data_IF_386187978713
#
_entry.id   IF_386187978713
#
_cell.length_a   1.000
_cell.length_b   1.000
_cell.length_c   1.000
_cell.angle_alpha   90.00
_cell.angle_beta   90.00
_cell.angle_gamma   90.00
#
_symmetry.space_group_name_H-M   'P 1'
#
loop_
_entity.id
_entity.type
_entity.pdbx_description
1 polymer ?
#
# COMPACT_ATOMS: atom_id res chain seq x y z
N UNK A 1 -1.99 27.53 0.78
CA UNK A 1 -2.98 27.38 1.85
C UNK A 1 -2.18 26.46 3.00
N UNK A 2 -2.07 26.81 4.01
CA UNK A 2 -1.60 26.37 5.05
C UNK A 2 -2.07 25.39 6.19
N UNK A 3 -1.36 23.88 5.57
CA UNK A 3 -1.95 22.90 6.06
C UNK A 3 -2.19 22.94 7.85
N UNK A 4 -3.36 22.37 7.94
CA UNK A 4 -3.56 22.32 9.57
C UNK A 4 -3.71 21.48 9.94
N UNK A 5 -3.89 20.87 11.50
CA UNK A 5 -4.37 19.68 12.33
C UNK A 5 -3.84 18.44 11.98
N UNK A 6 -2.28 18.74 11.29
CA UNK A 6 -1.37 17.78 10.70
C UNK A 6 -0.87 16.83 12.26
N UNK A 7 -1.10 17.30 13.39
CA UNK A 7 -1.12 16.43 14.54
C UNK A 7 -2.25 15.43 14.80
N UNK A 8 -3.25 15.90 14.44
CA UNK A 8 -4.34 14.65 14.39
C UNK A 8 -5.21 13.87 13.51
N UNK A 9 -3.82 14.01 12.63
CA UNK A 9 -3.81 12.71 11.50
C UNK A 9 -3.84 11.29 12.43
N UNK A 10 -4.87 10.28 11.53
CA UNK A 10 -4.99 9.01 12.57
C UNK A 10 -3.27 8.61 11.94
N UNK A 11 -2.64 7.54 12.74
CA UNK A 11 -1.81 7.29 12.13
C UNK A 11 -1.60 5.35 12.56
N UNK A 12 -1.42 4.54 10.85
CA UNK A 12 -1.46 3.77 10.78
C UNK A 12 0.35 2.84 10.34
N UNK A 13 0.52 1.93 10.92
CA UNK A 13 1.88 1.23 10.12
C UNK A 13 1.48 -0.58 9.50
N UNK A 14 1.96 -0.68 7.98
CA UNK A 14 1.97 -1.70 7.65
C UNK A 14 2.33 -3.03 8.25
N UNK A 15 1.82 -4.58 8.34
CA UNK A 15 2.39 -5.16 9.34
C UNK A 15 3.44 -5.56 8.79
N UNK A 16 3.54 -5.96 7.36
CA UNK A 16 4.70 -6.39 6.52
C UNK A 16 5.69 -5.70 6.94
N UNK A 17 5.77 -4.25 6.80
CA UNK A 17 7.00 -3.47 6.96
C UNK A 17 7.83 -3.11 8.48
N UNK A 18 7.18 -3.97 9.21
CA UNK A 18 7.51 -4.14 10.74
C UNK A 18 8.11 -4.98 10.81
N UNK A 19 9.00 -5.49 9.81
CA UNK A 19 9.78 -6.73 9.71
C UNK A 19 9.27 -7.88 8.76
N UNK A 20 10.24 -8.71 8.14
CA UNK A 20 9.78 -9.88 7.23
C UNK A 20 10.19 -11.08 7.39
N UNK A 21 11.11 -10.88 8.22
CA UNK A 21 11.88 -12.59 8.51
C UNK A 21 10.82 -13.24 9.74
N UNK A 22 10.89 -14.59 9.26
CA UNK A 22 9.57 -15.60 9.88
C UNK A 22 9.53 -15.42 11.35
N UNK A 23 10.69 -14.44 12.44
CA UNK A 23 10.44 -14.87 13.69
C UNK A 23 9.95 -13.40 14.24
N UNK A 24 9.56 -12.68 13.20
CA UNK A 24 9.23 -11.44 13.19
C UNK A 24 7.59 -11.84 13.24
N UNK A 25 7.02 -11.93 14.50
CA UNK A 25 5.50 -12.23 14.41
C UNK A 25 4.73 -11.39 14.52
N UNK A 26 3.48 -11.65 14.39
CA UNK A 26 2.24 -10.75 14.14
C UNK A 26 2.41 -9.94 15.56
N UNK A 27 1.85 -10.50 16.42
CA UNK A 27 2.59 -9.84 17.89
C UNK A 27 2.94 -9.19 18.49
N UNK A 28 4.47 -9.23 18.06
CA UNK A 28 5.65 -8.77 18.35
C UNK A 28 5.54 -7.45 17.17
N UNK A 29 4.91 -7.33 15.83
CA UNK A 29 4.68 -6.44 15.12
C UNK A 29 3.47 -5.21 15.96
N UNK A 30 2.72 -5.97 16.22
CA UNK A 30 1.38 -5.11 16.95
C UNK A 30 1.64 -4.43 18.39
N UNK A 31 2.45 -5.40 18.79
CA UNK A 31 3.05 -4.63 20.43
C UNK A 31 4.01 -3.51 19.81
N UNK A 32 4.49 -3.67 18.65
CA UNK A 32 5.90 -2.61 18.58
C UNK A 32 4.85 -1.67 17.83
N UNK A 33 3.99 -1.44 16.87
CA UNK A 33 3.09 -0.35 16.60
C UNK A 33 2.22 0.36 18.10
N UNK A 34 1.40 -0.63 18.82
CA UNK A 34 1.33 0.07 19.70
C UNK A 34 2.05 1.08 20.44
N UNK A 35 3.11 0.38 21.40
CA UNK A 35 4.64 0.87 22.27
C UNK A 35 4.31 2.20 21.00
N UNK A 36 4.75 2.44 19.93
CA UNK A 36 5.43 3.17 19.52
C UNK A 36 4.00 4.50 18.96
N UNK A 37 3.05 4.34 19.48
CA UNK A 37 1.95 5.19 19.77
C UNK A 37 0.75 5.22 18.34
N UNK A 38 0.90 4.38 17.20
CA UNK A 38 0.03 3.74 16.07
C UNK A 38 -0.82 3.54 16.74
N UNK A 39 -2.37 3.92 15.81
CA UNK A 39 -3.34 3.64 16.46
C UNK A 39 -4.29 2.84 15.55
N UNK A 40 -3.42 2.69 13.87
CA UNK A 40 -4.23 1.96 13.35
C UNK A 40 -2.68 0.89 12.34
N UNK A 41 -3.01 -0.38 11.76
CA UNK A 41 -2.43 -1.08 11.45
C UNK A 41 -3.20 -1.67 9.83
N UNK A 42 -2.50 -1.82 8.81
CA UNK A 42 -2.90 -2.62 7.70
C UNK A 42 -2.46 -4.02 8.02
N UNK A 43 -3.51 -4.76 7.62
CA UNK A 43 -2.99 -6.53 8.30
C UNK A 43 -2.53 -6.99 6.57
N UNK A 44 -1.22 -7.09 6.73
CA UNK A 44 -0.50 -7.94 5.48
C UNK A 44 -1.17 -9.49 5.44
N UNK A 45 -1.70 -9.92 4.25
CA UNK A 45 -1.84 -11.34 4.35
C UNK A 45 -1.38 -12.34 4.54
N UNK A 46 0.45 -12.02 4.28
CA UNK A 46 1.27 -12.83 4.17
C UNK A 46 1.33 -13.29 5.86
N UNK A 47 1.53 -11.99 6.51
CA UNK A 47 1.58 -11.63 8.24
C UNK A 47 0.50 -12.72 8.79
N UNK A 48 -0.97 -12.52 8.33
CA UNK A 48 -2.21 -13.94 8.81
C UNK A 48 -2.03 -14.92 8.58
N UNK A 49 -1.55 -15.32 7.28
CA UNK A 49 -1.08 -16.64 6.89
C UNK A 49 0.06 -17.24 7.86
N UNK A 50 1.10 -16.49 8.07
CA UNK A 50 2.14 -16.66 9.01
C UNK A 50 1.94 -17.00 10.40
N UNK A 51 0.86 -16.27 10.60
CA UNK A 51 0.03 -16.39 12.57
C UNK A 51 -0.94 -18.27 12.47
N UNK A 52 -1.40 -17.98 11.16
CA UNK A 52 -2.32 -19.26 11.14
C UNK A 52 -1.14 -20.77 11.06
N UNK A 53 0.02 -20.37 10.16
CA UNK A 53 0.68 -21.40 10.01
C UNK A 53 1.57 -21.93 11.47
N UNK A 54 1.58 -20.65 12.19
CA UNK A 54 2.28 -20.79 13.36
C UNK A 54 1.31 -21.58 14.60
N UNK A 55 0.07 -21.39 14.55
CA UNK A 55 -0.33 -21.90 15.90
C UNK A 55 -1.05 -22.95 15.09
N UNK A 56 -1.31 -23.11 13.45
CA UNK A 56 -1.96 -24.29 13.27
C UNK A 56 -0.75 -25.63 12.21
N UNK A 57 -0.19 -26.44 13.07
CA UNK A 57 0.40 -27.57 11.87
C UNK A 57 0.08 -28.23 11.08
N UNK A 58 -1.44 -28.24 10.92
CA UNK A 58 -1.93 -28.56 9.57
C UNK A 58 -2.64 -27.55 8.65
N UNK A 59 -2.35 -26.31 8.78
CA UNK A 59 -2.18 -25.07 7.61
C UNK A 59 -2.04 -26.00 6.38
N UNK A 60 -3.29 -25.46 5.65
CA UNK A 60 -2.60 -25.91 4.28
C UNK A 60 -2.82 -24.54 3.24
N UNK A 61 -2.42 -23.71 3.33
CA UNK A 61 -2.01 -22.33 2.78
C UNK A 61 -3.39 -21.74 2.56
N UNK A 62 -3.74 -21.15 1.17
CA UNK A 62 -4.60 -19.47 1.11
C UNK A 62 -5.92 -20.19 0.86
N UNK A 63 -6.08 -21.63 0.82
CA UNK A 63 -7.32 -22.01 0.64
C UNK A 63 -8.19 -22.67 1.69
N UNK A 64 -7.21 -22.55 3.29
CA UNK A 64 -7.48 -23.41 4.21
C UNK A 64 -8.23 -21.74 5.05
N UNK A 65 -9.70 -21.90 4.29
CA UNK A 65 -10.15 -20.66 5.02
C UNK A 65 -10.66 -20.69 6.44
N UNK A 66 -11.06 -21.96 7.12
CA UNK A 66 -11.52 -21.69 8.18
C UNK A 66 -10.22 -21.67 9.77
N UNK A 67 -8.92 -22.38 8.95
CA UNK A 67 -7.68 -21.93 9.48
C UNK A 67 -7.72 -20.25 9.63
N UNK A 68 -7.78 -19.62 8.59
CA UNK A 68 -7.50 -18.23 8.16
C UNK A 68 -8.64 -17.22 8.96
N UNK A 69 -9.77 -17.66 9.19
CA UNK A 69 -10.58 -16.96 10.01
C UNK A 69 -10.43 -17.19 11.60
N UNK A 70 -9.99 -18.47 11.65
CA UNK A 70 -9.85 -18.33 13.41
C UNK A 70 -8.57 -17.52 13.57
N UNK A 71 -7.64 -17.21 12.89
CA UNK A 71 -6.59 -16.40 13.38
C UNK A 71 -6.84 -15.35 12.77
N UNK A 72 -7.79 -14.83 12.28
CA UNK A 72 -8.26 -13.44 12.02
C UNK A 72 -9.35 -13.06 13.34
N UNK A 73 -9.89 -13.75 13.79
CA UNK A 73 -10.55 -13.29 15.45
C UNK A 73 -9.36 -13.69 16.45
N UNK A 74 -8.18 -14.24 16.04
CA UNK A 74 -7.49 -14.19 17.39
C UNK A 74 -6.29 -12.81 17.13
N UNK A 75 -6.05 -12.16 15.79
CA UNK A 75 -5.39 -11.47 15.27
C UNK A 75 -6.82 -9.72 16.25
N UNK A 76 -7.80 -10.20 15.71
CA UNK A 76 -8.88 -8.88 15.94
C UNK A 76 -8.62 -8.54 17.61
N UNK A 77 -8.88 -9.55 18.06
CA UNK A 77 -8.83 -9.40 19.72
C UNK A 77 -7.43 -8.97 20.64
N UNK A 78 -6.55 -9.46 19.58
CA UNK A 78 -5.29 -9.10 19.94
C UNK A 78 -5.32 -7.61 19.92
N UNK A 79 -5.42 -7.00 18.42
CA UNK A 79 -5.88 -5.50 18.43
C UNK A 79 -6.17 -4.79 19.28
N UNK A 80 -7.32 -5.12 19.45
CA UNK A 80 -8.55 -5.13 20.71
C UNK A 80 -7.62 -4.79 22.13
N UNK A 81 -7.13 -5.51 22.62
CA UNK A 81 -6.25 -5.41 23.64
C UNK A 81 -5.31 -4.38 23.37
N UNK A 82 -4.67 -3.86 22.59
CA UNK A 82 -3.42 -3.24 22.25
C UNK A 82 -3.62 -1.61 21.69
N UNK A 83 -5.55 -1.53 21.66
CA UNK A 83 -5.80 -0.26 21.40
C UNK A 83 -5.33 -0.04 19.74
N UNK A 84 -5.37 -0.88 19.00
CA UNK A 84 -5.36 -0.80 17.73
C UNK A 84 -6.50 -1.17 16.38
N UNK A 85 -6.71 -0.15 15.16
CA UNK A 85 -7.59 -0.54 14.48
C UNK A 85 -7.11 -1.30 13.62
N UNK A 86 -7.83 -2.08 12.91
CA UNK A 86 -7.33 -2.91 11.50
C UNK A 86 -8.09 -2.01 10.66
N UNK A 87 -7.09 -1.06 10.10
CA UNK A 87 -7.63 -0.29 9.00
C UNK A 87 -7.96 -0.84 7.51
N UNK A 88 -7.60 -2.37 6.81
CA UNK A 88 -7.67 -2.41 5.69
C UNK A 88 -6.87 -3.67 5.84
N UNK A 89 -7.39 -4.77 5.01
CA UNK A 89 -7.11 -6.24 4.66
C UNK A 89 -6.23 -6.17 3.40
N UNK A 90 -4.64 -6.56 3.51
CA UNK A 90 -3.98 -6.05 1.89
C UNK A 90 -2.64 -7.00 1.84
N UNK A 91 -1.95 -7.10 0.63
CA UNK A 91 -2.59 -6.22 -0.59
C UNK A 91 -3.57 -7.75 -1.51
N UNK A 92 -4.63 -7.03 -2.24
CA UNK A 92 -5.55 -7.95 -2.73
C UNK A 92 -4.80 -7.67 -4.52
N UNK A 93 -4.29 -8.44 -4.96
CA UNK A 93 -3.48 -8.42 -5.88
C UNK A 93 -4.11 -9.03 -7.08
N UNK A 94 -4.18 -8.70 -8.63
CA UNK A 94 -3.82 -9.50 -9.66
C UNK A 94 -5.87 -9.88 -9.87
N UNK A 95 -6.40 -8.79 -9.49
CA UNK A 95 -7.62 -9.17 -9.43
C UNK A 95 -8.37 -8.60 -10.64
N UNK A 96 -8.11 -7.13 -11.39
CA UNK A 96 -9.09 -6.93 -12.13
C UNK A 96 -8.34 -7.25 -14.02
N UNK A 97 -9.23 -7.08 -14.85
CA UNK A 97 -8.89 -7.26 -16.28
C UNK A 97 -8.51 -8.59 -16.68
N UNK A 98 -9.46 -9.58 -16.31
CA UNK A 98 -9.17 -11.18 -16.81
C UNK A 98 -9.83 -11.08 -18.11
N UNK A 99 -9.02 -11.68 -18.77
CA UNK A 99 -9.59 -11.96 -20.29
C UNK A 99 -10.37 -12.94 -20.38
N UNK A 100 -10.14 -14.11 -19.78
CA UNK A 100 -11.23 -15.48 -19.84
C UNK A 100 -11.80 -15.50 -18.52
N UNK A 101 -13.18 -16.08 -18.78
CA UNK A 101 -14.38 -16.32 -17.79
C UNK A 101 -13.75 -17.03 -16.39
N UNK A 102 -13.06 -18.34 -16.96
CA UNK A 102 -12.87 -18.96 -15.52
C UNK A 102 -11.70 -18.43 -14.70
N UNK A 103 -10.79 -17.03 -15.27
CA UNK A 103 -9.97 -17.00 -14.34
C UNK A 103 -10.37 -15.70 -13.49
N UNK A 104 -11.92 -15.24 -14.31
CA UNK A 104 -12.30 -13.61 -13.93
C UNK A 104 -12.87 -14.42 -12.48
N UNK A 105 -13.75 -15.31 -12.89
CA UNK A 105 -14.93 -16.30 -11.75
C UNK A 105 -13.60 -17.03 -10.78
N UNK A 106 -12.77 -17.13 -10.58
CA UNK A 106 -12.14 -17.84 -9.58
C UNK A 106 -10.77 -16.53 -8.83
N UNK A 107 -10.84 -15.52 -9.21
CA UNK A 107 -10.76 -14.30 -9.03
C UNK A 107 -11.69 -13.72 -7.87
N UNK A 108 -13.08 -13.47 -8.26
CA UNK A 108 -14.28 -13.37 -7.95
C UNK A 108 -14.25 -14.25 -6.40
N UNK A 109 -14.25 -15.68 -6.47
CA UNK A 109 -13.96 -16.57 -5.60
C UNK A 109 -12.92 -16.36 -4.32
N UNK A 110 -12.17 -15.88 -4.78
CA UNK A 110 -10.83 -15.18 -4.36
C UNK A 110 -11.20 -14.27 -3.51
N UNK A 111 -11.81 -13.41 -3.79
CA UNK A 111 -12.91 -11.97 -3.08
C UNK A 111 -13.34 -12.47 -2.05
N UNK A 112 -13.93 -13.40 -2.17
CA UNK A 112 -15.43 -13.97 -1.32
C UNK A 112 -14.51 -14.53 -0.11
N UNK A 113 -13.50 -14.99 0.15
CA UNK A 113 -12.66 -15.29 0.83
C UNK A 113 -12.16 -14.38 1.71
N UNK A 114 -11.85 -12.95 0.72
CA UNK A 114 -10.90 -12.02 1.70
C UNK A 114 -12.04 -11.20 2.20
N UNK A 115 -13.20 -10.74 2.11
CA UNK A 115 -14.52 -10.18 2.59
C UNK A 115 -14.95 -11.03 3.78
N UNK A 116 -15.07 -12.78 3.87
CA UNK A 116 -14.97 -13.49 4.47
C UNK A 116 -13.75 -13.02 5.80
N UNK A 117 -12.42 -12.84 5.57
CA UNK A 117 -11.47 -12.65 6.53
C UNK A 117 -11.21 -11.32 7.42
N UNK A 118 -11.97 -10.29 5.96
CA UNK A 118 -11.93 -9.37 6.86
C UNK A 118 -13.13 -8.87 7.58
N UNK A 119 -14.04 -9.81 7.78
CA UNK A 119 -15.19 -9.88 8.89
C UNK A 119 -14.74 -10.24 10.21
N UNK A 120 -14.25 -11.45 9.94
CA UNK A 120 -13.40 -11.83 11.13
C UNK A 120 -12.67 -10.76 12.25
N UNK A 121 -11.63 -10.28 10.89
CA UNK A 121 -10.31 -9.30 11.21
C UNK A 121 -11.22 -7.86 12.02
N UNK A 122 -12.34 -7.53 11.65
CA UNK A 122 -13.32 -6.66 12.24
C UNK A 122 -13.36 -5.58 11.46
N UNK A 123 -12.32 -5.52 10.04
CA UNK A 123 -11.78 -3.92 9.31
C UNK A 123 -12.92 -4.82 8.08
N UNK A 124 -13.34 -3.02 7.53
CA UNK A 124 -14.15 -3.03 6.01
C UNK A 124 -13.92 -2.21 4.84
N UNK A 125 -12.32 -2.51 5.48
CA UNK A 125 -11.53 -1.77 3.87
C UNK A 125 -10.72 -2.97 3.16
N UNK A 126 -10.91 -3.25 2.10
CA UNK A 126 -10.09 -4.35 1.33
C UNK A 126 -8.86 -3.08 0.33
N UNK A 127 -7.84 -3.55 0.20
CA UNK A 127 -6.59 -2.47 -0.76
C UNK A 127 -6.43 -3.34 -1.77
N UNK A 128 -6.47 -2.79 -3.28
CA UNK A 128 -6.53 -3.50 -4.67
C UNK A 128 -5.76 -2.99 -4.71
N UNK A 129 -4.73 -3.58 -4.89
CA UNK A 129 -3.44 -3.29 -6.16
C UNK A 129 -3.54 -3.13 -7.42
N UNK A 130 -3.36 -2.49 -8.86
CA UNK A 130 -3.44 -2.54 -10.00
C UNK A 130 -2.43 -3.86 -9.98
N UNK A 131 -3.01 -4.26 -11.69
CA UNK A 131 -2.56 -5.53 -11.71
C UNK A 131 -1.27 -5.42 -12.44
N UNK A 132 0.06 -6.11 -12.49
CA UNK A 132 1.43 -6.06 -13.04
C UNK A 132 1.05 -7.03 -14.29
N UNK A 133 0.22 -8.01 -14.26
CA UNK A 133 0.06 -8.59 -15.29
C UNK A 133 -0.23 -8.28 -16.95
N UNK A 134 0.83 -8.45 -17.67
CA UNK A 134 0.95 -7.90 -18.84
C UNK A 134 -0.64 -8.12 -19.82
N UNK A 135 -0.81 -9.20 -19.41
CA UNK A 135 -1.82 -10.23 -19.95
C UNK A 135 -3.27 -9.86 -19.62
N UNK A 136 -3.27 -9.01 -19.40
CA UNK A 136 -4.62 -8.56 -18.48
C UNK A 136 -5.53 -7.43 -19.59
N UNK A 137 -6.66 -6.69 -19.53
CA UNK A 137 -7.59 -5.76 -20.21
C UNK A 137 -6.55 -4.72 -19.89
N UNK A 138 -6.09 -3.91 -20.95
CA UNK A 138 -5.97 -2.56 -21.29
C UNK A 138 -7.26 -1.72 -21.34
N UNK A 139 -8.08 -2.32 -21.52
CA UNK A 139 -9.62 -1.28 -21.71
C UNK A 139 -9.94 -0.97 -20.25
N UNK A 140 -10.00 0.73 -19.60
CA UNK A 140 -10.36 1.07 -18.28
C UNK A 140 -11.67 0.38 -18.17
N UNK A 141 -12.68 0.62 -18.79
CA UNK A 141 -13.34 0.25 -19.04
C UNK A 141 -14.05 -1.06 -18.53
N UNK A 142 -13.43 -2.31 -18.82
CA UNK A 142 -13.30 -3.48 -18.76
C UNK A 142 -13.03 -3.85 -16.95
N UNK A 143 -11.63 -2.81 -16.74
CA UNK A 143 -11.21 -2.92 -15.18
C UNK A 143 -12.00 -2.09 -14.46
N UNK A 144 -12.83 -1.17 -15.01
CA UNK A 144 -13.83 -0.50 -14.07
C UNK A 144 -14.97 -1.29 -13.46
N UNK A 145 -15.51 -2.05 -14.54
CA UNK A 145 -16.69 -3.45 -14.82
C UNK A 145 -16.37 -4.32 -13.52
N UNK A 146 -15.25 -4.72 -13.52
CA UNK A 146 -14.38 -5.76 -12.78
C UNK A 146 -14.39 -5.53 -11.35
N UNK A 147 -14.15 -3.88 -11.00
CA UNK A 147 -13.94 -3.31 -9.49
C UNK A 147 -15.35 -2.84 -9.47
N UNK A 148 -16.47 -2.45 -10.44
CA UNK A 148 -17.83 -2.40 -9.93
C UNK A 148 -18.35 -3.28 -9.11
N UNK A 149 -18.60 -4.23 -9.93
CA UNK A 149 -18.77 -6.43 -8.89
C UNK A 149 -17.97 -5.96 -7.91
N UNK A 150 -16.96 -6.17 -8.15
CA UNK A 150 -16.20 -6.60 -6.60
C UNK A 150 -16.53 -5.46 -5.35
N UNK A 151 -16.88 -3.97 -5.92
CA UNK A 151 -17.89 -2.67 -5.04
C UNK A 151 -18.62 -3.35 -4.31
N UNK A 152 -19.76 -4.38 -5.43
CA UNK A 152 -21.32 -3.97 -5.51
C UNK A 152 -21.07 -5.60 -4.43
N UNK A 153 -20.58 -6.37 -4.60
CA UNK A 153 -20.52 -7.81 -3.86
C UNK A 153 -19.82 -7.29 -2.30
N UNK A 154 -18.81 -6.35 -1.87
CA UNK A 154 -18.38 -5.98 -0.74
C UNK A 154 -19.54 -5.32 -0.03
N UNK A 155 -20.42 -4.18 -0.87
CA UNK A 155 -21.03 -3.61 -0.13
C UNK A 155 -22.62 -4.54 0.30
N UNK A 156 -22.64 -5.96 -0.66
CA UNK A 156 -23.66 -6.71 -0.03
C UNK A 156 -23.29 -7.61 1.29
N UNK A 157 -22.27 -7.29 2.19
CA UNK A 157 -21.52 -8.22 3.42
C UNK A 157 -22.60 -6.70 4.55
N UNK A 158 -22.42 -7.49 5.91
CA UNK A 158 -22.93 -6.46 6.39
C UNK A 158 -21.66 -7.33 8.00
N UNK A 159 -20.70 -6.09 8.00
CA UNK A 159 -21.17 -4.99 7.68
C UNK A 159 -20.94 -4.74 6.63
N UNK A 160 -21.46 -3.75 5.49
CA UNK A 160 -20.69 -3.35 3.98
C UNK A 160 -19.53 -3.26 4.28
N UNK A 161 -18.65 -3.49 2.96
CA UNK A 161 -16.92 -2.95 2.86
C UNK A 161 -16.65 -2.73 2.03
N UNK A 162 -15.73 -1.65 1.97
CA UNK A 162 -14.79 -0.76 0.96
C UNK A 162 -13.92 -1.13 0.10
N UNK A 163 -13.63 -0.65 -0.89
CA UNK A 163 -12.62 -1.06 -1.65
C UNK A 163 -11.17 0.70 -2.49
N UNK A 164 -10.54 0.25 -1.62
CA UNK A 164 -9.32 1.23 -1.72
C UNK A 164 -8.37 1.04 -2.86
N UNK A 165 -8.25 0.94 -4.04
CA UNK A 165 -7.93 0.88 -5.39
C UNK A 165 -6.73 1.44 -5.40
N UNK A 166 -5.35 0.98 -5.35
CA UNK A 166 -4.17 1.70 -5.22
C UNK A 166 -3.06 1.67 -6.42
N UNK A 167 -3.16 2.67 -7.64
CA UNK A 167 -2.24 2.36 -8.44
C UNK A 167 -0.78 1.71 -8.27
N UNK A 168 -0.45 0.69 -8.70
CA UNK A 168 1.32 0.87 -8.55
C UNK A 168 2.20 0.93 -9.44
N UNK A 169 3.40 2.11 -8.96
CA UNK A 169 4.09 2.50 -10.07
C UNK A 169 4.59 1.06 -11.10
N UNK A 170 4.41 -0.25 -10.89
CA UNK A 170 4.85 -1.26 -11.61
C UNK A 170 3.15 -1.79 -12.20
N UNK A 171 2.06 -1.33 -12.25
CA UNK A 171 1.02 -1.60 -12.56
C UNK A 171 1.34 -1.87 -14.52
N UNK A 172 0.40 -3.13 -15.38
CA UNK A 172 0.88 -3.13 -16.28
C UNK A 172 0.23 -1.99 -17.22
N UNK A 173 -1.13 -1.60 -16.70
CA UNK A 173 -1.74 -0.38 -17.53
C UNK A 173 -2.38 0.75 -16.97
N UNK A 174 -2.21 0.30 -15.50
CA UNK A 174 -2.73 1.23 -14.50
C UNK A 174 -1.97 1.68 -13.31
N UNK A 175 -1.03 2.58 -14.12
CA UNK A 175 0.10 2.79 -12.54
C UNK A 175 1.07 4.53 -12.59
N UNK A 176 -0.60 4.80 -12.82
CA UNK A 176 0.20 6.63 -12.36
C UNK A 176 -1.37 7.18 -11.57
N UNK A 177 -1.45 7.83 -10.68
CA UNK A 177 -2.56 8.31 -10.01
C UNK A 177 -3.39 9.14 -11.07
N UNK A 178 -3.45 9.34 -12.49
CA UNK A 178 -4.82 10.01 -13.17
C UNK A 178 -5.10 8.81 -13.43
N UNK A 179 -4.66 7.66 -13.73
CA UNK A 179 -4.99 6.24 -14.87
C UNK A 179 -6.16 5.74 -13.83
N UNK A 180 -5.78 5.60 -12.10
CA UNK A 180 -6.36 5.00 -11.16
C UNK A 180 -7.48 5.78 -10.53
N UNK A 181 -7.47 7.34 -10.80
CA UNK A 181 -8.27 8.15 -10.54
C UNK A 181 -9.28 7.95 -11.50
N UNK A 182 -9.02 8.09 -13.18
CA UNK A 182 -9.69 7.48 -14.12
C UNK A 182 -10.92 6.31 -13.94
N UNK A 183 -10.07 5.55 -13.44
CA UNK A 183 -10.93 3.98 -13.39
C UNK A 183 -11.77 3.76 -11.93
N UNK A 184 -11.21 4.68 -10.81
CA UNK A 184 -11.86 4.95 -9.61
C UNK A 184 -13.68 5.91 -10.59
N UNK A 185 -13.07 6.64 -11.24
CA UNK A 185 -13.88 7.07 -11.52
C UNK A 185 -15.47 6.39 -12.39
N UNK A 186 -15.03 5.98 -13.21
CA UNK A 186 -15.80 4.48 -14.46
C UNK A 186 -16.71 3.80 -13.50
N UNK A 187 -15.60 3.06 -12.21
CA UNK A 187 -16.29 2.28 -11.63
C UNK A 187 -17.82 2.86 -11.16
N UNK A 188 -17.56 4.23 -10.96
CA UNK A 188 -18.96 4.66 -10.42
C UNK A 188 -19.58 4.04 -9.07
N UNK A 189 -19.20 3.48 -8.03
CA UNK A 189 -19.53 3.32 -6.74
C UNK A 189 -19.28 4.20 -5.70
N UNK A 190 -20.15 3.80 -4.72
CA UNK A 190 -20.34 4.50 -3.49
C UNK A 190 -18.91 4.31 -2.58
N UNK A 191 -18.61 3.05 -2.21
CA UNK A 191 -18.03 2.62 -1.60
C UNK A 191 -16.00 1.80 -2.61
N UNK A 192 -15.98 2.58 -3.20
CA UNK A 192 -14.92 2.88 -3.88
C UNK A 192 -14.08 4.11 -3.64
N UNK A 193 -12.48 4.47 -3.64
CA UNK A 193 -11.92 4.91 -3.03
C UNK A 193 -10.12 4.95 -3.80
N UNK A 194 -9.35 5.90 -4.13
CA UNK A 194 -8.41 5.52 -4.19
C UNK A 194 -7.05 5.73 -2.93
N UNK A 195 -6.31 4.62 -3.51
CA UNK A 195 -5.18 4.62 -2.22
C UNK A 195 -4.03 5.84 -2.92
N UNK A 196 -3.42 6.49 -2.03
CA UNK A 196 -2.26 7.14 -2.78
C UNK A 196 -1.06 6.94 -1.70
N UNK A 197 0.26 6.18 -2.67
CA UNK A 197 1.02 6.29 -2.05
C UNK A 197 2.07 7.18 -2.44
N UNK A 198 3.42 7.58 -1.37
CA UNK A 198 4.49 8.16 -2.01
C UNK A 198 5.22 8.37 -2.51
N UNK A 199 5.09 6.76 -2.73
CA UNK A 199 6.27 5.83 -3.37
C UNK A 199 5.71 5.44 -4.80
N UNK A 200 4.43 5.28 -5.16
CA UNK A 200 3.91 5.01 -6.41
C UNK A 200 4.35 5.83 -7.34
N UNK A 201 3.53 6.67 -6.17
CA UNK A 201 3.50 8.38 -6.94
C UNK A 201 4.73 8.81 -7.87
N UNK A 202 5.98 9.03 -7.19
CA UNK A 202 7.09 9.57 -7.12
C UNK A 202 7.89 8.56 -7.89
N UNK A 203 7.70 7.07 -7.82
CA UNK A 203 8.41 6.14 -8.36
C UNK A 203 7.80 5.80 -10.08
N UNK A 204 7.07 6.44 -10.21
CA UNK A 204 6.58 6.44 -10.85
C UNK A 204 6.06 7.76 -12.50
N UNK A 205 6.27 8.78 -11.82
CA UNK A 205 6.38 9.91 -12.94
C UNK A 205 7.77 10.73 -12.84
N UNK A 206 8.88 10.26 -10.95
CA UNK A 206 9.80 11.47 -11.51
C UNK A 206 11.21 10.11 -11.44
N UNK A 207 11.40 8.83 -10.92
CA UNK A 207 12.21 8.17 -10.89
C UNK A 207 12.38 6.98 -11.74
N UNK A 208 13.36 5.90 -11.81
CA UNK A 208 13.59 5.01 -12.73
C UNK A 208 15.15 4.39 -12.22
N UNK A 209 14.41 3.06 -11.60
CA UNK A 209 15.09 2.41 -10.18
C UNK A 209 16.57 1.65 -11.69
N UNK A 210 15.75 1.80 -13.14
CA UNK A 210 17.31 1.47 -13.96
C UNK A 210 18.12 1.85 -14.49
N UNK A 211 17.93 3.09 -14.21
CA UNK A 211 18.36 4.89 -15.01
C UNK A 211 19.45 4.90 -13.77
N UNK A 212 20.66 5.14 -14.49
CA UNK A 212 22.50 5.84 -13.67
C UNK A 212 21.84 6.58 -12.25
N UNK A 213 21.41 7.40 -13.38
CA UNK A 213 20.69 9.19 -12.18
C UNK A 213 19.90 8.62 -11.15
N UNK A 214 19.08 7.05 -11.26
CA UNK A 214 17.94 7.03 -10.79
C UNK A 214 16.48 7.96 -11.22
N UNK A 215 16.55 8.64 -12.30
CA UNK A 215 15.81 9.40 -12.90
C UNK A 215 15.07 8.93 -13.98
N UNK A 216 13.97 9.47 -14.47
CA UNK A 216 13.49 9.40 -15.55
C UNK A 216 14.15 9.65 -16.78
N UNK A 217 14.26 9.02 -18.07
CA UNK A 217 15.37 9.08 -18.59
C UNK A 217 14.71 10.45 -19.84
N UNK A 218 15.84 10.94 -20.40
CA UNK A 218 15.32 12.21 -21.53
C UNK A 218 14.83 13.47 -20.64
N UNK A 219 14.78 13.94 -19.70
CA UNK A 219 14.82 15.22 -18.65
C UNK A 219 15.80 15.53 -17.56
N UNK A 220 16.22 16.65 -17.93
CA UNK A 220 17.09 16.80 -16.29
C UNK A 220 15.97 17.23 -15.19
N UNK A 221 17.11 16.76 -13.74
CA UNK A 221 16.33 16.93 -13.25
C UNK A 221 15.50 18.15 -12.33
N UNK A 222 15.83 19.48 -13.09
CA UNK A 222 15.23 20.24 -12.91
C UNK A 222 13.46 20.59 -13.83
N UNK A 223 13.45 19.80 -14.98
CA UNK A 223 12.41 19.46 -15.31
C UNK A 223 11.40 18.65 -14.94
N UNK A 224 12.05 17.30 -14.46
CA UNK A 224 11.47 16.36 -13.39
C UNK A 224 10.69 17.17 -12.41
N UNK A 225 11.41 17.80 -11.22
CA UNK A 225 11.28 18.53 -10.41
C UNK A 225 9.31 19.44 -10.98
N UNK A 226 9.86 20.32 -11.85
CA UNK A 226 8.66 21.30 -12.58
C UNK A 226 7.50 20.55 -12.81
N UNK A 227 8.00 19.28 -13.69
CA UNK A 227 6.35 18.53 -13.97
C UNK A 227 5.91 17.88 -13.20
N UNK A 228 6.83 17.40 -12.28
CA UNK A 228 6.00 16.41 -10.36
C UNK A 228 5.46 17.50 -10.17
N UNK A 229 5.69 18.75 -10.02
CA UNK A 229 4.97 19.92 -8.81
C UNK A 229 3.87 19.88 -9.74
N UNK A 230 4.00 20.30 -11.03
CA UNK A 230 2.77 20.62 -11.72
C UNK A 230 1.52 19.49 -11.75
N UNK A 231 1.94 18.29 -11.37
CA UNK A 231 1.44 16.69 -11.65
C UNK A 231 0.61 16.70 -9.98
N UNK A 232 1.23 16.84 -8.83
CA UNK A 232 0.75 17.06 -7.60
C UNK A 232 -0.31 18.00 -7.26
N UNK A 233 0.34 19.25 -8.16
CA UNK A 233 -1.12 20.67 -8.13
C UNK A 233 -2.07 19.96 -8.69
N UNK A 234 -1.97 19.60 -10.04
CA UNK A 234 -3.01 18.68 -10.61
C UNK A 234 -4.19 17.94 -9.68
N UNK A 235 -3.23 17.04 -9.14
CA UNK A 235 -3.63 15.73 -8.37
C UNK A 235 -4.62 16.76 -7.25
N UNK A 236 -4.16 17.46 -6.72
CA UNK A 236 -4.75 18.34 -5.20
C UNK A 236 -5.96 19.10 -5.72
N UNK A 237 -6.24 19.23 -6.75
CA UNK A 237 -7.24 19.66 -7.23
C UNK A 237 -8.39 19.29 -7.75
N UNK A 238 -7.94 17.81 -8.29
CA UNK A 238 -8.42 16.79 -9.49
C UNK A 238 -9.33 15.51 -7.84
N UNK A 239 -8.82 15.33 -7.26
CA UNK A 239 -8.94 14.35 -6.36
C UNK A 239 -9.69 14.59 -5.22
N UNK A 240 -11.29 14.59 -4.96
CA UNK A 240 -12.17 15.04 -3.75
C UNK A 240 -11.09 14.41 -2.46
N UNK A 241 -10.61 15.15 -1.40
CA UNK A 241 -10.44 13.99 -0.14
C UNK A 241 -11.57 13.34 0.44
N UNK A 242 -12.71 13.05 0.39
CA UNK A 242 -13.51 12.04 1.15
C UNK A 242 -13.55 10.68 -0.18
N UNK A 243 -13.05 11.12 -1.30
CA UNK A 243 -12.44 10.01 -2.11
C UNK A 243 -10.88 9.27 -2.06
N UNK A 244 -10.40 10.08 -0.81
CA UNK A 244 -9.19 9.17 -1.13
C UNK A 244 -9.50 8.14 0.61
N UNK A 245 -9.16 7.10 0.21
CA UNK A 245 -9.07 5.67 0.97
C UNK A 245 -8.07 6.17 2.30
N UNK A 246 -7.38 5.82 1.90
CA UNK A 246 -6.25 6.04 3.09
C UNK A 246 -4.88 6.59 2.32
N UNK A 247 -3.57 6.45 3.30
CA UNK A 247 -2.16 7.07 2.36
C UNK A 247 -1.52 6.24 2.97
N UNK A 248 -0.16 5.84 2.29
CA UNK A 248 0.41 5.04 2.56
C UNK A 248 1.98 6.15 2.25
N UNK A 249 2.75 5.94 3.29
CA UNK A 249 4.29 6.63 3.31
C UNK A 249 5.28 6.36 3.14
N UNK A 250 6.35 6.29 2.42
CA UNK A 250 7.61 5.70 2.06
C UNK A 250 8.44 6.38 1.10
N UNK A 251 9.73 5.97 0.84
CA UNK A 251 10.62 6.80 0.05
C UNK A 251 11.29 5.67 -0.82
N UNK A 252 12.45 6.01 -1.69
CA UNK A 252 12.96 5.19 -2.34
C UNK A 252 14.21 5.68 -2.34
N UNK A 253 14.92 4.37 -2.37
CA UNK A 253 16.56 4.58 -2.78
C UNK A 253 16.93 4.32 -3.51
N UNK A 254 17.82 5.27 -4.43
CA UNK A 254 18.38 5.53 -5.12
C UNK A 254 19.32 3.95 -5.40
N UNK A 255 18.84 3.31 -6.32
CA UNK A 255 20.08 1.85 -6.75
C UNK A 255 21.37 2.30 -7.73
N UNK A 256 22.11 2.01 -6.97
CA UNK A 256 23.73 1.86 -7.49
C UNK A 256 24.56 0.29 -7.57
N UNK A 257 24.54 -0.53 -8.51
CA UNK A 257 24.38 -0.16 -9.78
C UNK A 257 22.70 -0.13 -10.21
N UNK A 258 22.27 0.08 -11.44
CA UNK A 258 20.65 0.17 -11.77
C UNK A 258 20.03 -1.30 -11.49
N UNK A 259 18.73 -1.58 -11.29
CA UNK A 259 18.10 -2.63 -11.38
C UNK A 259 18.06 -3.15 -13.28
N UNK A 260 18.91 -3.93 -13.54
CA UNK A 260 19.65 -4.18 -14.80
C UNK A 260 20.06 -5.58 -15.17
N UNK A 261 19.74 -6.21 -15.87
CA UNK A 261 20.63 -8.03 -16.20
C UNK A 261 22.12 -7.90 -14.88
N UNK A 262 21.97 -8.96 -13.98
CA UNK A 262 23.34 -9.08 -13.18
C UNK A 262 23.19 -8.16 -12.13
N UNK A 263 22.31 -7.42 -11.63
CA UNK A 263 21.57 -6.68 -10.61
C UNK A 263 20.95 -8.13 -9.71
N UNK A 264 21.59 -7.92 -8.27
CA UNK A 264 20.93 -9.10 -7.37
C UNK A 264 19.21 -8.95 -7.45
N UNK A 265 18.72 -7.99 -7.44
CA UNK A 265 17.19 -7.29 -7.52
C UNK A 265 16.74 -8.21 -8.71
N UNK A 266 17.04 -7.95 -9.93
CA UNK A 266 17.30 -8.19 -11.42
C UNK A 266 16.16 -9.86 -11.23
N UNK A 267 15.17 -9.50 -11.61
CA UNK A 267 14.45 -11.06 -12.74
C UNK A 267 13.61 -10.48 -13.55
N UNK A 268 14.23 -11.45 -13.92
CA UNK A 268 13.63 -11.39 -15.78
C UNK A 268 12.32 -11.75 -16.36
N UNK A 269 11.58 -10.53 -16.67
CA UNK A 269 10.36 -10.64 -16.79
C UNK A 269 9.43 -10.06 -15.79
N UNK A 270 9.83 -9.32 -14.50
CA UNK A 270 9.20 -8.71 -13.81
C UNK A 270 9.84 -7.46 -13.68
N UNK A 271 8.92 -6.61 -13.60
CA UNK A 271 9.18 -4.90 -13.33
C UNK A 271 10.14 -4.48 -12.45
N UNK A 272 11.24 -3.43 -13.04
CA UNK A 272 12.63 -3.12 -12.02
C UNK A 272 11.85 -2.45 -11.09
N UNK A 273 10.64 -1.64 -10.84
CA UNK A 273 9.83 -1.04 -9.82
C UNK A 273 9.21 -1.76 -8.97
N UNK A 274 8.08 -2.85 -9.21
CA UNK A 274 8.04 -3.85 -8.52
C UNK A 274 9.10 -4.60 -7.29
N UNK A 275 10.81 -4.65 -7.95
CA UNK A 275 11.91 -5.50 -7.28
C UNK A 275 12.48 -4.11 -6.44
N UNK A 276 11.95 -3.32 -7.23
CA UNK A 276 12.59 -1.91 -6.47
C UNK A 276 11.74 -1.94 -4.80
N UNK A 277 10.76 -1.49 -4.81
CA UNK A 277 9.46 -1.73 -3.90
C UNK A 277 9.95 -2.53 -2.85
N UNK A 278 10.40 -4.03 -3.21
CA UNK A 278 10.11 -4.76 -1.99
C UNK A 278 11.20 -4.88 -1.01
N UNK A 279 12.39 -4.07 -1.38
CA UNK A 279 13.42 -3.99 -1.31
C UNK A 279 14.54 -3.29 -0.36
N UNK A 280 14.33 -1.62 -1.10
CA UNK A 280 14.60 -0.46 -1.61
C UNK A 280 13.85 0.43 -1.08
N UNK A 281 12.48 0.64 0.08
CA UNK A 281 12.13 1.07 -0.19
C UNK A 281 11.91 1.83 1.23
N UNK A 282 12.49 2.51 2.00
CA UNK A 282 12.80 3.24 2.96
C UNK A 282 11.68 4.11 4.01
N UNK A 283 11.67 4.32 5.02
CA UNK A 283 11.22 5.88 5.74
C UNK A 283 11.68 7.10 5.16
N UNK A 284 10.82 7.78 4.91
CA UNK A 284 12.04 9.48 4.67
C UNK A 284 12.60 9.72 5.43
N UNK A 285 13.59 10.36 4.56
CA UNK A 285 14.75 11.17 5.51
C UNK A 285 15.61 9.74 5.96
N UNK A 286 15.62 8.57 5.43
CA UNK A 286 16.51 7.62 5.48
C UNK A 286 17.58 7.15 4.34
N UNK A 287 18.30 8.08 3.70
CA UNK A 287 19.13 8.10 2.39
C UNK A 287 17.89 8.07 1.39
N UNK A 288 16.51 7.94 1.51
CA UNK A 288 15.57 8.28 0.28
C UNK A 288 15.60 9.36 -0.62
N UNK A 289 15.60 9.71 -1.72
CA UNK A 289 15.89 10.31 -2.76
C UNK A 289 14.45 10.77 -3.54
N UNK A 290 13.62 10.52 -3.23
CA UNK A 290 11.91 10.41 -3.58
C UNK A 290 11.45 11.90 -3.48
N UNK A 291 10.73 13.22 -4.14
CA UNK A 291 9.93 13.80 -3.22
C UNK A 291 9.02 13.67 -2.64
N UNK A 292 9.00 13.06 -1.98
CA UNK A 292 8.02 12.36 -0.69
C UNK A 292 7.34 14.09 -0.22
N UNK A 293 8.06 15.54 0.46
CA UNK A 293 7.21 16.09 1.05
C UNK A 293 6.26 16.97 -0.10
N UNK A 294 6.51 16.40 -1.41
CA UNK A 294 5.95 17.20 -2.89
C UNK A 294 4.46 16.59 -2.70
N UNK A 295 5.17 15.38 -2.50
CA UNK A 295 3.36 14.18 -3.17
C UNK A 295 2.46 14.45 -1.96
N UNK A 296 3.04 14.21 -0.40
CA UNK A 296 2.44 13.98 0.52
C UNK A 296 1.70 15.61 1.02
N UNK A 297 2.05 16.44 0.34
CA UNK A 297 1.82 17.71 0.68
C UNK A 297 0.35 18.13 -0.36
N UNK A 298 0.82 17.73 -1.84
CA UNK A 298 -0.32 17.65 -2.38
C UNK A 298 -1.14 16.43 -1.79
N UNK A 299 -1.11 15.60 -1.57
CA UNK A 299 -2.64 14.78 -0.99
C UNK A 299 -2.91 15.65 0.34
N UNK A 300 -2.31 16.12 1.07
CA UNK A 300 -2.95 16.99 1.92
C UNK A 300 -3.56 18.02 2.03
N UNK A 301 -3.45 18.76 0.66
CA UNK A 301 -4.14 19.66 0.37
C UNK A 301 -5.48 19.23 -0.64
N UNK A 302 -5.64 17.98 -0.86
CA UNK A 302 -7.43 17.31 -1.20
C UNK A 302 -7.91 17.96 -0.46
N UNK A 303 -7.54 18.32 0.65
CA UNK A 303 -8.35 17.82 2.13
C UNK A 303 -8.76 17.29 3.19
N UNK A 304 -7.87 15.83 2.03
CA UNK A 304 -7.91 14.63 3.20
C UNK A 304 -7.37 15.09 4.71
N UNK A 305 -7.67 14.38 6.01
CA UNK A 305 -7.22 13.96 7.19
C UNK A 305 -7.41 12.63 7.63
N UNK A 306 -7.43 11.48 6.89
CA UNK A 306 -7.84 9.98 7.41
C UNK A 306 -6.26 9.61 7.93
N UNK A 307 -6.83 8.09 7.71
CA UNK A 307 -5.42 7.31 8.05
C UNK A 307 -4.06 7.40 7.28
N UNK A 308 -3.34 7.56 7.58
CA UNK A 308 -2.19 8.03 7.08
C UNK A 308 -1.20 6.61 7.60
N UNK A 309 -0.48 5.52 6.53
CA UNK A 309 0.32 4.53 7.09
C UNK A 309 1.48 4.67 6.55
N UNK A 310 2.70 3.79 7.33
CA UNK A 310 3.99 4.10 6.91
C UNK A 310 3.92 2.70 6.56
N UNK A 311 4.66 2.17 4.94
CA UNK A 311 4.47 1.28 4.45
C UNK A 311 5.97 1.30 3.53
N UNK A 312 6.92 0.17 4.00
CA UNK A 312 8.24 0.43 3.44
C UNK A 312 8.63 -1.09 3.97
N UNK A 313 9.81 -1.42 2.80
CA UNK A 313 10.13 -2.69 2.60
C UNK A 313 11.29 -2.63 2.79
N UNK A 314 13.12 -2.80 3.05
CA UNK A 314 14.12 -2.88 3.03
C UNK A 314 14.57 -4.06 3.43
N UNK A 315 15.76 -4.42 2.90
CA UNK A 315 16.38 -5.90 3.21
C UNK A 315 16.78 -6.10 4.63
N UNK A 316 17.07 -5.31 5.37
CA UNK A 316 17.17 -5.41 6.52
C UNK A 316 15.91 -6.02 7.51
N UNK A 317 15.05 -5.62 6.99
CA UNK A 317 13.64 -6.38 7.69
C UNK A 317 13.57 -7.87 7.43
N UNK A 318 14.39 -8.36 6.33
CA UNK A 318 14.47 -9.96 6.50
C UNK A 318 15.59 -10.61 7.45
N UNK A 319 16.42 -9.36 8.03
CA UNK A 319 17.42 -10.43 9.06
C UNK A 319 16.34 -11.17 10.38
N UNK A 320 16.94 -12.01 11.19
CA UNK A 320 17.08 -12.34 12.05
C UNK A 320 16.83 -11.56 13.39
N UNK A 321 16.67 -10.36 13.57
CA UNK A 321 16.78 -9.28 14.62
C UNK A 321 15.33 -9.37 15.16
N UNK A 322 15.58 -10.06 16.22
CA UNK A 322 13.79 -9.61 16.60
C UNK A 322 13.25 -8.06 17.18
N UNK A 323 14.41 -7.05 17.30
CA UNK A 323 14.06 -5.86 17.37
C UNK A 323 13.83 -4.93 16.35
N UNK A 324 14.02 -5.31 15.14
CA UNK A 324 13.61 -5.01 14.04
C UNK A 324 12.18 -4.28 14.26
N UNK A 325 10.81 -5.09 14.42
CA UNK A 325 9.75 -4.70 14.89
C UNK A 325 9.64 -3.00 15.24
N UNK A 326 10.49 -3.13 17.01
CA UNK A 326 10.15 -2.08 17.90
C UNK A 326 11.24 -0.74 16.96
N UNK A 327 12.04 -1.39 16.39
CA UNK A 327 13.04 -0.25 15.72
C UNK A 327 11.93 0.48 14.95
N UNK A 328 11.73 0.01 13.87
CA UNK A 328 10.94 0.12 12.59
C UNK A 328 9.89 0.70 13.08
N UNK A 329 8.76 0.66 13.91
CA UNK A 329 7.75 1.25 14.66
C UNK A 329 8.00 2.82 15.27
N UNK A 330 9.55 2.76 15.87
CA UNK A 330 9.82 3.77 16.60
C UNK A 330 9.87 4.69 15.88
N UNK A 331 10.92 4.35 14.50
CA UNK A 331 11.90 5.52 13.58
C UNK A 331 10.64 6.06 12.52
N UNK A 332 9.18 5.24 12.48
CA UNK A 332 7.77 5.23 11.93
C UNK A 332 7.44 7.04 12.31
N UNK A 333 7.28 6.68 14.04
CA UNK A 333 6.64 7.59 14.92
C UNK A 333 7.87 9.07 14.66
N UNK A 334 9.24 8.65 14.67
CA UNK A 334 10.00 9.62 14.72
C UNK A 334 10.14 10.79 13.10
N UNK A 335 9.63 9.75 12.35
CA UNK A 335 9.76 10.30 10.49
C UNK A 335 8.52 11.04 10.63
N UNK A 336 6.82 10.47 11.14
CA UNK A 336 5.67 11.09 11.07
C UNK A 336 6.06 12.96 11.49
N UNK A 337 6.77 13.39 12.63
CA UNK A 337 6.95 14.06 13.67
C UNK A 337 7.91 14.75 12.39
N UNK A 338 8.85 14.07 12.09
CA UNK A 338 10.01 15.36 10.99
C UNK A 338 8.82 15.58 9.93
N UNK A 339 8.27 14.93 9.10
CA UNK A 339 7.26 14.94 8.23
C UNK A 339 6.32 15.92 8.74
N UNK A 340 5.83 15.86 9.49
CA UNK A 340 4.65 17.53 9.99
C UNK A 340 5.73 19.09 10.04
N UNK A 341 6.61 18.57 10.80
CA UNK A 341 7.20 19.76 10.40
C UNK A 341 7.60 20.63 9.54
N UNK A 342 8.36 19.64 7.95
CA UNK A 342 8.74 20.21 6.57
C UNK A 342 7.24 20.85 5.97
N UNK A 343 6.15 19.97 6.31
CA UNK A 343 5.24 20.32 6.03
C UNK A 343 4.85 21.48 6.54
N UNK A 344 5.11 21.75 7.42
CA UNK A 344 4.31 23.31 7.77
C UNK A 344 5.45 24.88 7.29
N UNK A 345 6.50 23.79 6.87
CA UNK A 345 7.23 24.83 6.30
C UNK A 345 6.41 25.55 4.94
N UNK A 346 6.02 26.64 4.90
CA UNK A 346 5.10 27.17 3.71
C UNK A 346 6.41 27.59 2.35
#
# INVERSE_FOLDING_TARGET
MTLKNLDKIPLAYATPSLGMHPTHTVEMKLQAASKAGFRGIEMGFDDLASHAKRHNPGFKGEDDLPTLLKSAGEIRELCQKLNLEIICLQPFQDFEGAKDQKERAARFARAEKYLAIMKELGTRMLQVGSTDNPNTSDDYDVIAEDLAELCDLAASKSPPCEIAYEPWCWGAHVNTWEQGWDVVQRTNRPNIGINLDTFQVSGREWADPESETGLLKGYSERELNSRFEASMDLLAKTIPGEKISYLQISDGLKIDPPIQPGHPAYEEGKPARGQWSHAYRPLPFKNGYLPVITALRAFLKTGFRGWTSMEVFEERQQEEDKNIPEEYAKEGMDTWKKLVKELAIE
#
